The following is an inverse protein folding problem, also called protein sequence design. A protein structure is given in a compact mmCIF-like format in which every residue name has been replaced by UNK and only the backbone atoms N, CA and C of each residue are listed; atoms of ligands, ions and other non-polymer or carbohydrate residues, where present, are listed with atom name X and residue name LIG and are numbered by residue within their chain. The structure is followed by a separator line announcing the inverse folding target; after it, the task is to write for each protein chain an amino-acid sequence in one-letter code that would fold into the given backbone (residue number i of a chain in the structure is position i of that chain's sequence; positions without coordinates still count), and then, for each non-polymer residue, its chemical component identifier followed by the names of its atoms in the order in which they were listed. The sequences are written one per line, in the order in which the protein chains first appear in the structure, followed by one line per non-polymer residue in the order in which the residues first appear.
data_IF_011870275799
#
_entry.id   IF_011870275799
#
_cell.length_a   1.000
_cell.length_b   1.000
_cell.length_c   1.000
_cell.angle_alpha   90.00
_cell.angle_beta   90.00
_cell.angle_gamma   90.00
#
_symmetry.space_group_name_H-M   'P 1'
#
loop_
_entity.id
_entity.type
_entity.pdbx_description
1 polymer ?
#
# COMPACT_ATOMS: atom_id res chain seq x y z
N UNK A 1 18.94 -4.43 -36.90
CA UNK A 1 17.42 -3.87 -36.05
C UNK A 1 17.29 -4.78 -35.24
N UNK A 2 18.01 -4.18 -33.77
CA UNK A 2 17.75 -5.44 -32.74
C UNK A 2 16.94 -4.99 -31.48
N UNK A 3 15.59 -5.71 -32.08
CA UNK A 3 14.29 -5.83 -31.03
C UNK A 3 14.38 -6.76 -30.37
N UNK A 4 15.32 -6.54 -29.34
CA UNK A 4 15.37 -7.21 -27.68
C UNK A 4 15.01 -6.57 -26.59
N UNK A 5 13.56 -6.73 -26.05
CA UNK A 5 13.71 -6.69 -24.72
C UNK A 5 13.55 -5.19 -23.97
N UNK A 6 13.00 -4.62 -24.87
CA UNK A 6 12.61 -2.80 -23.86
C UNK A 6 11.90 -2.73 -23.25
N UNK A 7 11.53 -3.02 -22.34
CA UNK A 7 10.99 -2.62 -20.71
C UNK A 7 10.55 -1.33 -21.24
N UNK A 8 9.35 -0.75 -21.32
CA UNK A 8 9.15 0.67 -21.86
C UNK A 8 9.01 1.15 -20.49
N UNK A 9 10.05 2.43 -20.32
CA UNK A 9 10.21 2.66 -18.86
C UNK A 9 8.79 2.76 -18.46
N UNK A 10 7.83 3.40 -19.94
CA UNK A 10 6.31 3.92 -19.58
C UNK A 10 5.49 2.41 -18.33
N UNK A 11 6.06 1.17 -18.59
CA UNK A 11 5.69 0.08 -17.57
C UNK A 11 5.97 0.55 -16.26
N UNK A 12 7.18 1.02 -15.48
CA UNK A 12 7.40 1.57 -14.12
C UNK A 12 6.65 2.75 -14.20
N UNK A 13 6.54 3.80 -14.77
CA UNK A 13 5.40 5.16 -14.68
C UNK A 13 4.27 4.78 -14.23
N UNK A 14 3.55 3.50 -15.33
CA UNK A 14 2.27 3.17 -15.01
C UNK A 14 1.83 2.50 -13.89
N UNK A 15 2.62 1.95 -13.38
CA UNK A 15 2.38 0.87 -11.97
C UNK A 15 2.51 2.32 -10.93
N UNK A 16 3.31 2.66 -11.04
CA UNK A 16 4.16 3.79 -10.06
C UNK A 16 2.45 5.00 -10.09
N UNK A 17 2.10 5.13 -11.22
CA UNK A 17 0.80 6.08 -11.09
C UNK A 17 -0.77 5.41 -10.38
N UNK A 18 -0.42 3.80 -10.99
CA UNK A 18 -1.90 3.32 -10.33
C UNK A 18 -1.50 2.82 -8.96
N UNK A 19 -0.37 2.50 -8.12
CA UNK A 19 0.01 2.66 -6.78
C UNK A 19 -0.33 3.42 -6.22
N UNK A 20 0.32 4.75 -6.48
CA UNK A 20 -0.57 6.47 -6.20
C UNK A 20 -1.68 6.47 -6.29
N UNK A 21 -2.56 6.50 -6.77
CA UNK A 21 -4.19 5.91 -7.21
C UNK A 21 -5.01 5.03 -6.47
N UNK A 22 -3.78 4.15 -6.23
CA UNK A 22 -4.83 2.91 -4.83
C UNK A 22 -4.45 3.66 -3.88
N UNK A 23 -2.99 4.08 -3.11
CA UNK A 23 -2.87 4.95 -1.80
C UNK A 23 -3.76 5.70 -1.88
N UNK A 24 -4.35 6.84 -2.69
CA UNK A 24 -5.11 8.52 -2.00
C UNK A 24 -6.38 7.39 -2.13
N UNK A 25 -7.10 6.36 -2.97
CA UNK A 25 -8.36 5.77 -2.85
C UNK A 25 -8.44 4.81 -1.62
N UNK A 26 -7.40 4.94 -1.26
CA UNK A 26 -7.24 3.62 0.00
C UNK A 26 -7.29 1.95 0.03
N UNK A 27 -7.47 1.58 -1.21
CA UNK A 27 -7.56 0.39 -2.10
C UNK A 27 -5.85 -0.47 -1.61
N UNK A 28 -6.38 -0.63 -1.04
CA UNK A 28 -5.59 -1.56 -0.34
C UNK A 28 -5.26 -2.87 -1.17
N UNK A 29 -6.36 -3.45 -1.52
CA UNK A 29 -5.80 -4.88 -2.54
C UNK A 29 -5.37 -4.41 -4.10
N UNK A 30 -5.94 -3.62 -4.32
CA UNK A 30 -5.27 -2.93 -5.48
C UNK A 30 -3.55 -2.61 -5.52
N UNK A 31 -3.75 -2.04 -4.39
CA UNK A 31 -2.09 -1.41 -4.00
C UNK A 31 -0.94 -3.28 -4.50
N UNK A 32 -1.90 -3.81 -3.36
CA UNK A 32 -0.82 -5.36 -3.56
C UNK A 32 -0.89 -5.56 -4.36
N UNK A 33 -1.47 -5.72 -5.30
CA UNK A 33 -1.60 -6.58 -6.74
C UNK A 33 -0.26 -5.55 -7.51
N UNK A 34 -0.77 -4.35 -7.57
CA UNK A 34 0.41 -3.58 -8.23
C UNK A 34 1.71 -3.52 -7.51
N UNK A 35 2.14 -3.83 -6.44
CA UNK A 35 3.39 -4.14 -5.84
C UNK A 35 4.15 -5.19 -6.13
N UNK A 36 2.96 -6.40 -6.66
CA UNK A 36 3.35 -7.75 -6.78
C UNK A 36 4.03 -7.42 -8.08
N UNK A 37 3.47 -7.28 -9.06
CA UNK A 37 3.89 -6.66 -10.20
C UNK A 37 4.99 -6.12 -10.76
N UNK A 38 5.29 -5.34 -9.68
CA UNK A 38 6.27 -4.38 -9.56
C UNK A 38 7.64 -5.47 -9.33
N UNK A 39 7.13 -6.10 -8.08
CA UNK A 39 8.31 -7.00 -7.63
C UNK A 39 8.60 -7.89 -8.62
N UNK A 40 7.60 -8.85 -9.21
CA UNK A 40 7.84 -9.57 -10.54
C UNK A 40 8.80 -9.12 -11.65
N UNK A 41 8.53 -7.72 -11.89
CA UNK A 41 9.45 -6.73 -13.62
C UNK A 41 10.35 -6.49 -12.47
N UNK A 42 11.14 -6.19 -11.44
CA UNK A 42 12.04 -6.17 -11.06
C UNK A 42 13.01 -7.27 -10.95
N UNK A 43 12.26 -8.36 -10.58
CA UNK A 43 13.05 -9.74 -10.46
C UNK A 43 13.43 -10.66 -11.70
N UNK A 44 12.56 -10.76 -12.57
CA UNK A 44 12.89 -10.81 -13.47
C UNK A 44 13.92 -10.53 -14.47
N UNK A 45 13.92 -9.04 -14.09
CA UNK A 45 15.20 -8.49 -15.34
C UNK A 45 16.24 -7.17 -14.44
N UNK A 46 16.73 -8.02 -13.62
CA UNK A 46 17.55 -7.60 -12.87
C UNK A 46 18.38 -6.11 -13.69
N UNK A 47 18.87 -6.75 -14.89
CA UNK A 47 19.60 -5.73 -15.95
C UNK A 47 19.06 -4.49 -15.84
N UNK A 48 17.79 -4.18 -15.42
CA UNK A 48 17.03 -2.61 -15.10
C UNK A 48 17.60 -1.89 -14.10
N UNK A 49 17.87 -2.65 -13.01
CA UNK A 49 19.08 -1.80 -11.89
C UNK A 49 20.06 -1.37 -12.38
N UNK A 50 20.78 -1.91 -13.14
CA UNK A 50 22.04 -1.34 -13.87
C UNK A 50 21.59 0.16 -15.07
N UNK A 51 20.61 0.38 -15.69
CA UNK A 51 20.50 0.80 -16.91
C UNK A 51 19.97 2.73 -16.48
N UNK A 52 20.73 4.01 -16.56
CA UNK A 52 20.95 5.11 -15.94
C UNK A 52 19.45 5.68 -16.58
N UNK A 53 19.01 4.92 -17.72
CA UNK A 53 17.87 5.49 -18.09
C UNK A 53 16.15 5.26 -17.28
N UNK A 54 16.88 3.89 -16.82
CA UNK A 54 15.69 3.39 -15.67
C UNK A 54 15.87 3.84 -14.09
N UNK A 55 16.75 4.24 -13.66
CA UNK A 55 17.06 4.35 -12.81
C UNK A 55 16.41 5.44 -12.19
N UNK A 56 16.00 6.92 -12.72
CA UNK A 56 15.05 7.74 -11.70
C UNK A 56 13.62 7.38 -12.09
N UNK A 57 12.92 6.23 -13.14
CA UNK A 57 11.83 5.50 -12.40
C UNK A 57 11.88 5.28 -11.20
N UNK A 58 12.48 4.04 -11.04
CA UNK A 58 12.89 2.88 -10.10
C UNK A 58 13.07 3.85 -8.82
N UNK A 59 13.82 4.85 -8.91
CA UNK A 59 13.36 5.72 -7.71
C UNK A 59 12.05 6.40 -7.17
N UNK A 60 11.33 6.66 -8.44
CA UNK A 60 10.49 7.27 -8.40
C UNK A 60 9.11 6.66 -7.92
N UNK A 61 9.37 4.97 -7.73
CA UNK A 61 8.40 3.62 -7.96
C UNK A 61 8.80 3.55 -6.21
N UNK A 62 10.03 3.15 -5.79
CA UNK A 62 10.38 3.40 -4.40
C UNK A 62 10.31 4.24 -3.61
N UNK A 63 9.88 5.72 -3.85
CA UNK A 63 9.30 6.58 -2.73
C UNK A 63 8.00 6.33 -3.23
N UNK A 64 6.99 5.75 -4.18
CA UNK A 64 5.44 5.89 -4.15
C UNK A 64 5.42 4.83 -2.86
N UNK A 65 6.19 3.36 -3.28
CA UNK A 65 6.42 2.60 -2.95
C UNK A 65 6.05 2.92 -0.99
N UNK A 66 7.48 3.64 -0.48
CA UNK A 66 7.06 4.13 0.62
C UNK A 66 5.95 5.02 1.40
N UNK A 67 5.63 6.10 0.37
CA UNK A 67 4.37 6.28 0.73
C UNK A 67 3.15 5.70 0.73
N UNK A 68 3.22 5.31 0.04
CA UNK A 68 1.76 3.72 0.14
C UNK A 68 2.08 2.97 1.35
N UNK A 69 3.49 2.82 2.01
CA UNK A 69 3.70 2.19 3.05
C UNK A 69 3.23 2.76 4.08
N UNK A 70 3.60 4.27 4.58
CA UNK A 70 3.29 4.79 5.53
C UNK A 70 1.94 5.22 5.46
N UNK A 71 1.29 5.33 4.79
CA UNK A 71 -0.13 5.62 4.41
C UNK A 71 -0.93 4.30 4.59
N UNK A 72 -0.58 3.19 4.57
CA UNK A 72 -1.29 2.22 5.11
C UNK A 72 -1.10 1.64 6.64
N UNK A 73 -0.09 1.81 7.20
CA UNK A 73 0.64 2.02 8.66
C UNK A 73 -0.56 2.81 9.59
N UNK A 74 -0.27 4.11 9.05
CA UNK A 74 -1.08 5.60 9.51
C UNK A 74 -2.68 4.50 9.63
N UNK A 75 -3.39 4.30 8.71
CA UNK A 75 -4.84 3.61 8.74
C UNK A 75 -4.86 2.63 9.08
N UNK A 76 -3.91 1.66 9.49
CA UNK A 76 -3.54 0.70 10.68
C UNK A 76 -3.98 1.05 11.64
N UNK A 77 -3.14 1.91 12.19
CA UNK A 77 -3.24 2.37 13.56
C UNK A 77 -4.48 3.13 13.66
N UNK A 78 -4.69 3.63 12.96
CA UNK A 78 -6.24 4.68 13.22
C UNK A 78 -7.32 3.49 13.16
N UNK A 79 -7.67 2.34 12.66
CA UNK A 79 -8.31 1.18 12.57
C UNK A 79 -8.26 0.56 14.55
N UNK A 80 -7.13 0.37 14.77
CA UNK A 80 -7.11 0.29 15.98
C UNK A 80 -7.12 0.65 16.96
N UNK A 81 -7.04 2.29 16.59
CA UNK A 81 -8.01 3.12 18.00
C UNK A 81 -9.40 3.26 17.77
N UNK A 82 -9.79 3.12 16.64
CA UNK A 82 -11.66 2.75 16.40
C UNK A 82 -11.57 1.46 16.71
N UNK A 83 -11.19 0.49 16.78
CA UNK A 83 -11.56 -1.19 17.48
C UNK A 83 -11.38 -0.90 19.18
N UNK A 84 -10.15 -0.29 19.81
CA UNK A 84 -10.24 0.33 21.25
C UNK A 84 -11.34 0.94 21.84
N UNK A 85 -11.50 2.05 21.04
CA UNK A 85 -12.85 2.46 21.19
C UNK A 85 -14.22 1.68 21.32
N UNK A 86 -14.48 1.23 20.22
CA UNK A 86 -15.61 0.50 20.24
C UNK A 86 -15.60 -0.73 21.29
N UNK A 87 -14.60 -1.49 21.61
CA UNK A 87 -14.73 -1.92 22.82
C UNK A 87 -15.06 -1.30 24.18
N UNK A 88 -14.27 -0.22 24.42
CA UNK A 88 -14.57 0.28 25.66
C UNK A 88 -16.03 0.44 25.92
N UNK A 89 -16.58 1.30 24.69
CA UNK A 89 -17.96 1.18 24.48
C UNK A 89 -18.69 0.02 24.81
N UNK A 90 -18.60 -1.38 24.37
CA UNK A 90 -18.85 -2.21 24.68
C UNK A 90 -18.96 -2.63 26.37
N UNK A 91 -17.96 -2.44 27.04
CA UNK A 91 -17.55 -2.57 27.94
C UNK A 91 -18.69 -1.62 29.01
N UNK A 92 -18.65 -0.55 28.54
CA UNK A 92 -19.66 0.40 29.98
C UNK A 92 -20.77 0.22 29.64
N UNK A 93 -21.36 -0.42 28.12
CA UNK A 93 -22.77 -0.60 27.90
C UNK A 93 -23.36 -1.75 28.63
N UNK A 94 -22.44 -2.99 28.77
CA UNK A 94 -22.57 -4.12 29.44
C UNK A 94 -22.68 -3.45 30.95
N UNK A 95 -21.67 -3.07 31.58
CA UNK A 95 -21.98 -2.46 32.89
C UNK A 95 -22.88 -1.47 33.50
N UNK A 96 -23.34 -1.02 32.74
CA UNK A 96 -24.29 -0.45 32.76
C UNK A 96 -25.96 -1.52 32.94
N UNK A 97 -26.12 -2.33 31.93
CA UNK A 97 -26.93 -2.88 31.90
C UNK A 97 -26.91 -3.98 33.27
N UNK A 98 -25.29 -4.18 33.36
CA UNK A 98 -25.24 -5.01 35.19
C UNK A 98 -26.01 -4.52 36.16
N UNK A 99 -25.48 -2.87 36.04
CA UNK A 99 -26.05 -2.04 37.23
C UNK A 99 -27.73 -2.32 37.34
N UNK A 100 -28.12 -1.91 35.99
CA UNK A 100 -29.62 -1.62 36.13
C UNK A 100 -30.39 -3.31 36.42
N UNK A 101 -29.72 -4.29 36.26
CA UNK A 101 -30.54 -5.46 36.79
C UNK A 101 -30.18 -5.51 38.28
N UNK A 102 -29.23 -5.52 38.66
CA UNK A 102 -29.00 -5.79 40.28
C UNK A 102 -29.79 -4.57 41.24
N UNK A 103 -30.83 -3.56 40.63
CA UNK A 103 -31.99 -2.99 41.02
C UNK A 103 -32.93 -3.46 41.19
#
# INVERSE_FOLDING_TARGET
MASTHKVSPERFRHLSKLMQIATKTEDWHALKRYDLQLRELLTSHKAYLSDPQLAPEIARAKAIHQEAFDALEKATGELRQEMNKVNAQQERAMAYQLAMTME
#
